data_IF_960238655389
#
_entry.id   IF_960238655389
#
_cell.length_a   1.000
_cell.length_b   1.000
_cell.length_c   1.000
_cell.angle_alpha   90.00
_cell.angle_beta   90.00
_cell.angle_gamma   90.00
#
_symmetry.space_group_name_H-M   'P 1'
#
loop_
_entity.id
_entity.type
_entity.pdbx_description
1 polymer ?
#
# COMPACT_ATOMS: atom_id res chain seq x y z
N UNK A 1 -11.95 43.48 5.26
CA UNK A 1 -12.34 42.19 6.14
C UNK A 1 -12.79 42.90 7.60
N UNK A 2 -14.31 42.86 8.31
CA UNK A 2 -15.33 43.51 9.17
C UNK A 2 -14.72 43.07 10.20
N UNK A 3 -15.10 44.09 11.64
CA UNK A 3 -14.90 43.71 13.01
C UNK A 3 -15.08 42.48 13.22
N UNK A 4 -16.42 42.09 12.70
CA UNK A 4 -17.12 40.74 13.90
C UNK A 4 -16.23 39.46 12.81
N UNK A 5 -15.83 39.69 11.42
CA UNK A 5 -15.20 38.40 11.14
C UNK A 5 -13.89 38.29 11.44
N UNK A 6 -13.45 39.34 11.53
CA UNK A 6 -11.80 39.10 12.89
C UNK A 6 -12.15 38.16 13.75
N UNK A 7 -13.46 38.58 14.79
CA UNK A 7 -13.81 38.02 15.97
C UNK A 7 -13.94 36.49 15.82
N UNK A 8 -14.88 36.47 15.05
CA UNK A 8 -15.36 35.20 14.54
C UNK A 8 -14.46 33.61 14.17
N UNK A 9 -13.24 34.29 13.67
CA UNK A 9 -12.11 33.65 12.87
C UNK A 9 -10.81 33.56 14.46
N UNK A 10 -10.95 34.45 15.31
CA UNK A 10 -9.94 34.04 16.78
C UNK A 10 -10.70 33.28 17.43
N UNK A 11 -12.19 32.98 17.68
CA UNK A 11 -12.80 31.77 18.59
C UNK A 11 -12.87 30.20 17.94
N UNK A 12 -13.04 30.72 16.23
CA UNK A 12 -12.30 29.51 15.48
C UNK A 12 -10.69 28.77 15.59
N UNK A 13 -10.40 29.51 15.73
CA UNK A 13 -8.83 29.31 15.89
C UNK A 13 -8.33 28.80 17.50
N UNK A 14 -8.88 29.64 18.39
CA UNK A 14 -9.07 28.73 19.79
C UNK A 14 -9.64 27.56 20.07
N UNK A 15 -10.82 27.35 19.42
CA UNK A 15 -11.26 26.46 19.04
C UNK A 15 -10.70 25.12 19.13
N UNK A 16 -10.24 25.71 17.71
CA UNK A 16 -8.73 24.44 17.31
C UNK A 16 -7.57 23.99 17.75
N UNK A 17 -7.34 25.14 18.35
CA UNK A 17 -5.91 24.34 19.59
C UNK A 17 -6.47 24.03 20.93
N UNK A 18 -8.05 24.13 21.58
CA UNK A 18 -8.41 23.35 22.33
C UNK A 18 -8.94 21.53 22.23
N UNK A 19 -9.38 21.68 20.49
CA UNK A 19 -9.86 20.22 20.40
C UNK A 19 -8.38 20.22 20.32
N UNK A 20 -7.19 20.51 19.94
CA UNK A 20 -5.70 19.81 19.82
C UNK A 20 -5.55 19.21 21.13
N UNK A 21 -5.61 20.20 22.03
CA UNK A 21 -5.01 19.84 23.32
C UNK A 21 -6.08 18.74 24.09
N UNK A 22 -7.07 18.56 23.65
CA UNK A 22 -7.91 17.57 24.21
C UNK A 22 -7.64 16.32 23.39
N UNK A 23 -7.46 16.25 22.42
CA UNK A 23 -6.54 15.07 20.96
C UNK A 23 -5.37 14.43 22.16
N UNK A 24 -4.25 15.30 22.39
CA UNK A 24 -3.00 14.97 23.16
C UNK A 24 -3.37 14.24 24.17
N UNK A 25 -4.43 14.75 25.05
CA UNK A 25 -4.69 14.21 26.39
C UNK A 25 -5.52 12.91 26.15
N UNK A 26 -5.95 12.64 25.23
CA UNK A 26 -7.07 11.15 24.70
C UNK A 26 -5.46 10.31 24.40
N UNK A 27 -4.65 10.40 23.70
CA UNK A 27 -3.61 9.95 23.48
C UNK A 27 -2.83 9.51 24.44
N UNK A 28 -2.24 10.87 25.31
CA UNK A 28 -1.81 10.43 26.65
C UNK A 28 -2.59 9.41 27.17
N UNK A 29 -3.60 9.67 27.47
CA UNK A 29 -4.52 8.62 28.43
C UNK A 29 -4.47 6.56 27.52
N UNK A 30 -4.45 6.62 26.42
CA UNK A 30 -4.36 5.41 25.49
C UNK A 30 -3.07 4.61 25.50
N UNK A 31 -2.12 5.40 25.91
CA UNK A 31 -0.29 4.94 25.90
C UNK A 31 -0.60 4.68 27.44
N UNK A 32 -1.20 4.95 28.08
CA UNK A 32 -1.40 4.68 29.47
C UNK A 32 -2.44 2.90 29.71
N UNK A 33 -2.80 3.00 29.01
CA UNK A 33 -3.71 1.68 29.08
C UNK A 33 -2.75 0.25 28.31
N UNK A 34 -3.83 -0.98 29.05
CA UNK A 34 -3.11 -1.80 28.52
C UNK A 34 -3.24 -2.49 27.03
N UNK A 35 -2.49 -3.15 26.30
CA UNK A 35 -2.98 -3.19 25.12
C UNK A 35 -3.27 -4.30 25.10
N UNK A 36 -4.79 -4.17 23.67
CA UNK A 36 -5.97 -6.08 23.59
C UNK A 36 -6.49 -5.50 25.15
N UNK A 37 -6.49 -4.75 26.18
CA UNK A 37 -7.65 -4.37 27.18
C UNK A 37 -9.60 -3.38 25.81
N UNK A 38 -10.06 -3.98 26.62
CA UNK A 38 -11.61 -3.40 26.49
C UNK A 38 -11.08 -1.57 26.10
N UNK A 39 -10.43 -1.31 27.30
CA UNK A 39 -10.61 0.30 27.76
C UNK A 39 -9.33 0.78 26.67
N UNK A 40 -8.20 -0.37 26.10
CA UNK A 40 -7.45 0.03 25.52
C UNK A 40 -8.10 0.67 24.25
N UNK A 41 -9.18 -0.33 23.38
CA UNK A 41 -9.54 -0.01 22.22
C UNK A 41 -10.86 1.15 22.28
N UNK A 42 -11.55 1.29 23.18
CA UNK A 42 -11.77 2.54 23.40
C UNK A 42 -11.11 3.87 23.34
N UNK A 43 -10.42 3.96 24.28
CA UNK A 43 -9.05 5.18 23.85
C UNK A 43 -9.18 5.26 22.45
N UNK A 44 -8.41 4.20 22.00
CA UNK A 44 -8.24 3.95 20.56
C UNK A 44 -9.60 4.88 19.87
N UNK A 45 -10.37 4.29 19.61
CA UNK A 45 -11.78 5.47 19.30
C UNK A 45 -11.74 6.38 19.65
N UNK A 46 -11.21 7.22 20.65
CA UNK A 46 -11.81 8.19 21.26
C UNK A 46 -10.94 9.23 20.52
N UNK A 47 -8.95 8.71 20.49
CA UNK A 47 -8.12 9.11 19.28
C UNK A 47 -9.00 9.21 18.09
N UNK A 48 -9.29 8.46 17.35
CA UNK A 48 -9.85 8.30 16.12
C UNK A 48 -10.34 9.53 15.71
N UNK A 49 -11.89 9.66 16.57
CA UNK A 49 -13.08 10.25 16.16
C UNK A 49 -12.45 11.57 16.86
N UNK A 50 -11.86 11.94 17.70
CA UNK A 50 -11.09 13.26 18.30
C UNK A 50 -10.26 13.69 16.54
N UNK A 51 -9.72 13.21 16.26
CA UNK A 51 -8.40 13.56 15.20
C UNK A 51 -9.23 13.95 14.07
N UNK A 52 -10.26 12.89 13.65
CA UNK A 52 -11.54 13.14 12.27
C UNK A 52 -12.11 14.46 12.64
N UNK A 53 -12.46 14.33 14.11
CA UNK A 53 -13.28 15.78 14.33
C UNK A 53 -12.25 17.24 14.19
N UNK A 54 -11.14 16.83 14.73
CA UNK A 54 -10.32 18.44 14.42
C UNK A 54 -9.54 18.50 12.96
N UNK A 55 -9.47 17.47 11.88
CA UNK A 55 -9.19 17.15 10.56
C UNK A 55 -10.27 18.07 10.02
N UNK A 56 -11.95 17.99 9.96
CA UNK A 56 -13.39 18.41 9.64
C UNK A 56 -13.13 19.93 9.91
N UNK A 57 -12.67 20.23 11.17
CA UNK A 57 -12.91 21.75 11.52
C UNK A 57 -11.80 22.51 11.02
N UNK A 58 -10.23 22.07 11.02
CA UNK A 58 -9.58 23.23 10.25
C UNK A 58 -9.75 22.75 9.01
N UNK A 59 -10.21 21.89 8.20
CA UNK A 59 -10.65 21.79 7.01
C UNK A 59 -11.84 22.95 6.56
N UNK A 60 -12.74 22.83 7.16
CA UNK A 60 -13.83 23.81 7.12
C UNK A 60 -13.69 24.92 7.22
N UNK A 61 -12.60 25.35 8.26
CA UNK A 61 -11.71 26.77 8.18
C UNK A 61 -11.31 27.20 7.45
N UNK A 62 -9.94 26.34 6.81
CA UNK A 62 -9.68 26.23 5.50
C UNK A 62 -10.35 27.06 4.17
N UNK A 63 -11.41 26.26 3.73
CA UNK A 63 -12.49 26.58 2.43
C UNK A 63 -12.74 27.59 3.25
N UNK A 64 -13.76 27.92 4.42
CA UNK A 64 -14.05 29.42 4.54
C UNK A 64 -13.12 30.50 4.48
N UNK A 65 -12.30 30.48 4.58
CA UNK A 65 -10.73 31.27 4.42
C UNK A 65 -10.69 31.75 2.74
N UNK A 66 -10.62 30.79 2.02
CA UNK A 66 -10.12 30.63 0.69
C UNK A 66 -11.57 31.36 0.32
N UNK A 67 -12.99 31.50 0.56
CA UNK A 67 -14.20 31.76 0.17
C UNK A 67 -14.45 33.37 0.42
N UNK A 68 -13.98 33.88 1.38
CA UNK A 68 -13.24 35.10 1.81
C UNK A 68 -12.15 36.03 1.77
N UNK A 69 -11.34 35.33 1.01
CA UNK A 69 -10.34 36.53 0.18
C UNK A 69 -10.67 35.92 -1.54
N UNK A 70 -10.24 37.37 -2.35
CA UNK A 70 -10.08 37.56 -3.13
C UNK A 70 -8.55 36.44 -3.23
N UNK A 71 -8.94 35.43 -3.96
CA UNK A 71 -7.56 34.00 -3.92
C UNK A 71 -7.39 34.39 -5.22
N UNK A 72 -5.95 34.27 -5.42
CA UNK A 72 -5.25 34.33 -6.73
C UNK A 72 -5.11 32.89 -7.25
N UNK A 73 -4.84 32.73 -8.66
CA UNK A 73 -4.79 31.73 -9.19
C UNK A 73 -3.53 30.24 -8.30
N UNK A 74 -2.75 31.03 -7.87
CA UNK A 74 -1.83 30.37 -6.96
C UNK A 74 -2.43 29.47 -5.46
N UNK A 75 -3.32 30.62 -5.02
CA UNK A 75 -4.12 29.97 -3.68
C UNK A 75 -4.99 29.28 -4.16
N UNK A 76 -5.88 28.92 -5.07
CA UNK A 76 -6.58 27.93 -5.79
C UNK A 76 -6.15 26.48 -6.25
N UNK A 77 -5.06 26.60 -6.63
CA UNK A 77 -3.71 25.98 -7.23
C UNK A 77 -2.97 24.79 -5.73
N UNK A 78 -3.09 25.84 -4.56
CA UNK A 78 -2.65 25.51 -3.15
C UNK A 78 -3.89 25.10 -2.48
N UNK A 79 -5.03 24.85 -2.67
CA UNK A 79 -6.01 24.31 -2.12
C UNK A 79 -6.74 23.07 -2.78
N UNK A 80 -6.48 23.24 -4.28
CA UNK A 80 -6.84 22.04 -5.02
C UNK A 80 -5.62 20.65 -4.58
N UNK A 81 -4.34 21.42 -3.84
CA UNK A 81 -3.49 20.27 -3.30
C UNK A 81 -3.83 19.77 -1.80
N UNK A 82 -4.46 21.00 -1.08
CA UNK A 82 -4.76 20.39 0.35
C UNK A 82 -6.03 19.98 0.42
N UNK A 83 -6.92 19.98 -0.28
CA UNK A 83 -8.22 18.66 -0.78
C UNK A 83 -7.88 17.13 -0.75
N UNK A 84 -7.31 17.17 -1.78
CA UNK A 84 -6.38 15.71 -2.46
C UNK A 84 -6.05 15.52 -0.63
N UNK A 85 -4.97 15.74 -0.55
CA UNK A 85 -4.28 15.27 1.12
C UNK A 85 -5.74 15.11 2.22
N UNK A 86 -6.70 15.99 2.37
CA UNK A 86 -7.22 15.85 3.07
C UNK A 86 -8.72 14.67 3.09
N UNK A 87 -9.06 14.51 1.98
CA UNK A 87 -9.53 13.14 1.38
C UNK A 87 -8.51 12.24 2.08
N UNK A 88 -7.17 11.72 1.21
CA UNK A 88 -6.38 10.97 1.60
C UNK A 88 -6.61 10.48 3.04
N UNK A 89 -6.32 11.82 4.20
CA UNK A 89 -5.92 11.87 5.49
C UNK A 89 -7.85 11.21 5.67
N UNK A 90 -8.56 11.17 5.77
CA UNK A 90 -9.43 11.17 5.64
C UNK A 90 -10.22 9.79 5.63
N UNK A 91 -9.70 9.13 4.25
CA UNK A 91 -9.66 7.65 3.87
C UNK A 91 -9.07 6.88 4.88
N UNK A 92 -8.23 7.35 5.22
CA UNK A 92 -6.86 6.73 6.61
C UNK A 92 -7.51 6.45 7.77
N UNK A 93 -8.24 7.41 8.08
CA UNK A 93 -8.63 7.34 9.70
C UNK A 93 -9.96 6.57 9.58
N UNK A 94 -10.92 6.50 8.20
CA UNK A 94 -11.94 5.68 8.40
C UNK A 94 -11.51 4.09 7.79
N UNK A 95 -10.35 3.68 7.41
CA UNK A 95 -9.52 2.54 7.46
C UNK A 95 -9.13 2.02 8.81
N UNK A 96 -8.41 3.05 9.47
CA UNK A 96 -8.03 2.56 11.14
C UNK A 96 -8.97 2.66 11.73
N UNK A 97 -10.35 3.31 11.64
CA UNK A 97 -11.63 2.69 12.43
C UNK A 97 -11.90 1.23 12.34
N UNK A 98 -12.05 1.05 11.11
CA UNK A 98 -12.57 -0.40 10.28
C UNK A 98 -11.34 -1.87 10.97
N UNK A 99 -10.03 -1.44 10.79
CA UNK A 99 -8.86 -2.20 11.93
C UNK A 99 -8.95 -2.11 12.96
N UNK A 100 -9.85 -1.28 13.85
CA UNK A 100 -9.59 -1.13 14.99
C UNK A 100 -10.93 -1.91 15.57
N UNK A 101 -12.24 -1.77 14.76
CA UNK A 101 -13.54 -2.43 14.87
C UNK A 101 -13.45 -4.01 14.83
N UNK A 102 -12.62 -4.45 13.82
CA UNK A 102 -12.61 -5.87 13.61
C UNK A 102 -11.16 -6.61 14.35
N UNK A 103 -10.30 -5.60 14.95
CA UNK A 103 -9.10 -6.02 15.86
C UNK A 103 -9.91 -6.27 17.71
N UNK A 104 -11.09 -5.52 17.92
CA UNK A 104 -11.49 -5.57 19.37
C UNK A 104 -12.62 -6.95 19.11
N UNK A 105 -12.85 -7.14 17.85
CA UNK A 105 -14.10 -8.41 17.29
C UNK A 105 -12.84 -9.69 17.85
N UNK A 106 -12.00 -9.44 16.69
CA UNK A 106 -11.18 -10.81 17.26
C UNK A 106 -10.01 -11.29 18.44
N UNK A 107 -9.52 -9.81 19.07
CA UNK A 107 -8.75 -10.34 20.26
C UNK A 107 -9.43 -11.46 21.18
N UNK A 108 -10.25 -11.67 21.42
CA UNK A 108 -10.73 -12.43 22.53
C UNK A 108 -10.90 -14.04 21.88
N UNK A 109 -10.71 -14.12 20.43
CA UNK A 109 -10.72 -15.32 19.99
C UNK A 109 -9.35 -15.99 19.61
N UNK A 110 -8.54 -14.93 19.83
CA UNK A 110 -6.60 -15.47 19.35
C UNK A 110 -6.04 -15.94 20.50
N UNK A 111 -6.41 -16.11 21.81
CA UNK A 111 -5.92 -17.02 22.82
C UNK A 111 -6.04 -18.60 22.20
N UNK A 112 -7.25 -18.78 20.93
CA UNK A 112 -7.75 -20.30 20.83
C UNK A 112 -7.28 -20.56 19.72
N UNK A 113 -6.88 -19.77 18.62
CA UNK A 113 -7.03 -20.35 17.25
C UNK A 113 -5.26 -20.61 16.90
N UNK A 114 -4.87 -22.11 16.95
CA UNK A 114 -3.76 -22.38 16.02
C UNK A 114 -4.07 -22.33 14.36
N UNK A 115 -2.82 -20.90 13.50
CA UNK A 115 -2.61 -21.38 12.67
C UNK A 115 -2.56 -22.76 12.14
N UNK A 116 -2.53 -23.11 10.63
CA UNK A 116 -2.31 -24.05 10.05
C UNK A 116 -0.57 -24.49 10.04
N UNK A 117 0.14 -25.56 10.55
CA UNK A 117 0.84 -25.42 10.33
C UNK A 117 1.64 -25.76 9.20
N UNK A 118 2.59 -25.00 8.06
CA UNK A 118 3.22 -24.96 6.60
C UNK A 118 3.93 -25.84 6.82
N UNK A 119 4.44 -27.21 6.95
CA UNK A 119 5.31 -28.34 6.52
C UNK A 119 5.94 -27.64 5.52
N UNK A 120 6.90 -28.38 5.31
CA UNK A 120 7.81 -28.42 3.21
C UNK A 120 7.11 -29.53 2.74
N UNK A 121 6.92 -30.05 3.21
CA UNK A 121 5.67 -31.71 2.54
C UNK A 121 4.48 -31.02 2.78
N UNK A 122 3.59 -29.76 1.88
CA UNK A 122 2.33 -29.27 2.03
C UNK A 122 2.01 -30.23 0.69
N UNK A 123 0.68 -31.01 0.54
CA UNK A 123 0.32 -31.88 -0.12
C UNK A 123 -0.34 -30.73 -0.87
N UNK A 124 -0.24 -30.71 -2.93
CA UNK A 124 -1.26 -29.64 -3.63
C UNK A 124 -2.42 -28.50 -3.11
N UNK A 125 -3.20 -29.95 -2.74
CA UNK A 125 -4.45 -28.86 -1.70
C UNK A 125 -4.36 -27.94 -0.72
N UNK A 126 -3.39 -28.27 0.33
CA UNK A 126 -2.94 -27.28 1.18
C UNK A 126 -2.18 -26.05 0.62
N UNK A 127 -1.04 -26.29 -0.28
CA UNK A 127 -1.02 -24.78 -0.79
C UNK A 127 -1.66 -24.37 -1.90
N UNK A 128 -3.22 -25.14 -2.30
CA UNK A 128 -3.68 -24.59 -2.55
C UNK A 128 -4.58 -23.52 -1.68
N UNK A 129 -5.29 -23.95 -0.25
CA UNK A 129 -5.76 -23.24 0.52
C UNK A 129 -4.77 -21.94 1.27
N UNK A 130 -3.28 -22.14 0.97
CA UNK A 130 -2.55 -20.56 1.58
C UNK A 130 -2.51 -19.82 0.80
N UNK A 131 -2.66 -20.22 -0.94
CA UNK A 131 -3.04 -19.11 -1.67
C UNK A 131 -4.11 -18.11 -1.48
N UNK A 132 -5.26 -19.22 -0.94
CA UNK A 132 -6.40 -18.53 -0.74
C UNK A 132 -6.62 -17.64 0.00
N UNK A 133 -5.96 -18.36 1.17
CA UNK A 133 -5.80 -17.31 2.45
C UNK A 133 -5.22 -16.28 2.06
N UNK A 134 -3.87 -16.28 1.34
CA UNK A 134 -3.48 -15.16 1.01
C UNK A 134 -4.41 -14.30 0.24
N UNK A 135 -4.81 -14.60 -0.87
CA UNK A 135 -5.75 -13.39 -1.38
C UNK A 135 -6.74 -13.03 -0.68
N UNK A 136 -7.68 -13.78 -0.13
CA UNK A 136 -8.58 -13.04 0.81
C UNK A 136 -7.94 -12.19 1.94
N UNK A 137 -7.16 -12.21 2.23
CA UNK A 137 -6.44 -11.84 3.68
C UNK A 137 -6.47 -10.09 2.77
N UNK A 138 -6.25 -9.75 1.54
CA UNK A 138 -6.18 -8.42 1.08
C UNK A 138 -7.29 -7.38 1.15
N UNK A 139 -8.56 -8.27 1.30
CA UNK A 139 -9.45 -7.35 1.24
C UNK A 139 -10.05 -6.80 2.98
N UNK A 140 -9.16 -6.33 3.88
CA UNK A 140 -8.71 -5.89 5.10
C UNK A 140 -8.49 -4.39 5.12
N UNK A 141 -9.33 -3.33 5.61
CA UNK A 141 -9.22 -1.93 5.35
C UNK A 141 -7.22 -1.37 5.62
N UNK A 142 -6.68 -1.11 4.74
CA UNK A 142 -5.34 -0.68 5.10
C UNK A 142 -5.44 0.61 5.17
N UNK A 143 -4.19 0.51 6.55
CA UNK A 143 -3.73 1.96 6.64
C UNK A 143 -2.19 1.77 6.63
N UNK A 144 -0.92 1.91 5.34
CA UNK A 144 0.84 1.68 5.27
C UNK A 144 0.84 2.55 6.82
N UNK A 145 1.72 2.07 7.24
CA UNK A 145 2.90 2.69 8.36
C UNK A 145 3.39 3.87 8.06
N UNK A 146 2.97 5.22 8.93
CA UNK A 146 3.41 6.10 8.69
C UNK A 146 5.20 6.19 8.31
N UNK A 147 6.18 5.59 8.78
CA UNK A 147 7.46 5.43 8.76
C UNK A 147 7.80 4.98 7.39
N UNK A 148 7.34 3.78 7.01
CA UNK A 148 7.47 3.46 5.59
C UNK A 148 6.62 4.53 4.64
N UNK A 149 5.64 4.97 4.65
CA UNK A 149 5.13 6.33 3.66
C UNK A 149 5.83 7.56 3.71
N UNK A 150 6.56 8.20 4.75
CA UNK A 150 7.68 8.50 4.87
C UNK A 150 8.85 8.32 4.20
N UNK A 151 9.77 7.42 4.20
CA UNK A 151 10.78 6.47 3.86
C UNK A 151 10.53 6.30 2.33
N UNK A 152 9.22 5.79 1.93
CA UNK A 152 9.06 6.03 0.25
C UNK A 152 9.13 6.76 -0.21
N UNK A 153 8.31 8.21 0.66
CA UNK A 153 8.40 9.54 -0.21
C UNK A 153 9.77 10.37 -0.03
N UNK A 154 10.33 10.08 0.87
CA UNK A 154 11.91 10.54 1.08
C UNK A 154 12.47 9.79 0.32
N UNK A 155 12.69 8.74 -0.29
CA UNK A 155 13.43 7.84 -1.49
C UNK A 155 12.90 8.81 -3.14
N UNK A 156 11.70 8.67 -3.32
CA UNK A 156 10.86 9.12 -4.26
C UNK A 156 11.44 10.99 -4.52
N UNK A 157 11.53 11.42 -3.40
CA UNK A 157 12.36 12.92 -2.96
C UNK A 157 12.96 13.48 -3.20
N UNK A 158 14.59 12.61 -2.97
CA UNK A 158 15.71 12.34 -2.98
C UNK A 158 16.30 13.91 -2.94
N UNK A 159 15.86 15.27 -3.02
CA UNK A 159 16.35 16.51 -3.11
C UNK A 159 15.72 17.52 -1.93
N UNK A 160 15.57 17.30 -0.50
CA UNK A 160 15.93 18.15 0.93
C UNK A 160 16.64 17.91 1.78
N UNK A 161 17.88 18.65 1.67
CA UNK A 161 18.62 18.68 2.81
C UNK A 161 18.14 19.31 4.21
N UNK A 162 18.27 19.06 5.13
CA UNK A 162 18.06 19.53 6.62
C UNK A 162 16.24 19.60 6.92
N UNK A 163 15.31 18.63 7.27
CA UNK A 163 14.56 18.79 8.02
C UNK A 163 12.95 19.35 7.51
N UNK A 164 13.13 19.96 6.55
CA UNK A 164 12.07 20.50 5.67
C UNK A 164 11.57 19.15 4.81
N UNK A 165 10.03 19.05 4.91
CA UNK A 165 9.31 18.13 4.34
C UNK A 165 9.75 18.55 2.83
N UNK A 166 9.78 17.30 1.82
CA UNK A 166 10.16 16.98 0.25
C UNK A 166 9.22 18.49 -0.19
N UNK A 167 9.55 19.71 -1.09
CA UNK A 167 8.17 20.00 -1.31
C UNK A 167 8.17 19.67 -2.89
N UNK A 168 8.65 18.34 -3.34
CA UNK A 168 8.05 17.81 -4.25
C UNK A 168 8.86 16.36 -4.09
N UNK A 169 7.83 15.21 -4.82
CA UNK A 169 8.17 14.20 -5.06
C UNK A 169 7.86 13.53 -6.40
N UNK A 170 9.01 13.00 -7.04
CA UNK A 170 9.30 12.15 -8.68
C UNK A 170 8.44 11.59 -8.78
N UNK A 171 7.36 11.84 -9.70
CA UNK A 171 6.08 10.49 -10.14
C UNK A 171 6.85 10.01 -11.07
N UNK A 172 7.22 8.71 -11.12
CA UNK A 172 8.00 7.70 -12.48
C UNK A 172 6.43 7.68 -13.40
N UNK A 173 5.28 7.67 -13.24
CA UNK A 173 3.90 7.73 -13.93
C UNK A 173 3.84 8.75 -15.06
N UNK A 174 4.27 10.21 -14.49
CA UNK A 174 3.97 11.01 -15.20
C UNK A 174 5.29 11.37 -15.44
N UNK A 175 6.56 11.51 -15.22
CA UNK A 175 8.12 11.33 -15.46
C UNK A 175 8.15 12.56 -15.02
N UNK A 176 7.61 13.63 -14.05
CA UNK A 176 7.77 15.02 -13.61
C UNK A 176 7.80 14.84 -11.91
N UNK A 177 8.14 15.76 -11.15
CA UNK A 177 8.17 16.21 -10.17
C UNK A 177 6.54 16.76 -9.79
N UNK A 178 6.39 16.39 -8.87
CA UNK A 178 4.51 16.73 -8.47
C UNK A 178 4.68 16.84 -6.75
N UNK A 179 3.61 17.06 -6.27
CA UNK A 179 3.70 17.47 -4.77
C UNK A 179 3.09 15.98 -4.46
N UNK A 180 3.84 16.01 -3.33
CA UNK A 180 3.96 14.59 -2.57
C UNK A 180 2.26 14.62 -1.82
N UNK A 181 1.70 15.23 -1.77
CA UNK A 181 0.14 15.34 -1.72
C UNK A 181 -0.53 14.62 -3.26
N UNK A 182 -0.44 14.77 -4.17
CA UNK A 182 -0.89 13.84 -5.52
C UNK A 182 -0.27 12.39 -5.87
N UNK A 183 0.11 12.38 -4.72
CA UNK A 183 0.75 10.55 -5.16
C UNK A 183 0.71 9.97 -3.48
N UNK A 184 0.44 8.37 -3.82
CA UNK A 184 0.28 7.77 -2.60
C UNK A 184 0.83 6.41 -2.83
N UNK A 185 1.32 6.30 -1.88
CA UNK A 185 2.61 5.47 -1.33
C UNK A 185 1.50 3.92 -0.95
N UNK A 186 1.93 3.24 -1.94
CA UNK A 186 1.63 1.72 -2.01
C UNK A 186 2.70 0.90 -1.50
N UNK A 187 1.67 -0.62 -0.77
CA UNK A 187 2.89 -1.83 -0.69
C UNK A 187 2.75 -2.08 -2.11
N UNK A 188 3.82 -3.24 -2.40
CA UNK A 188 3.76 -4.50 -3.46
C UNK A 188 3.39 -5.31 -2.77
N UNK A 189 4.25 -6.25 -1.23
CA UNK A 189 3.50 -7.15 -0.83
C UNK A 189 3.11 -6.44 0.39
N UNK A 190 1.64 -7.32 0.59
CA UNK A 190 0.86 -6.60 1.62
C UNK A 190 1.26 -6.26 3.19
N UNK A 191 1.33 -5.50 3.52
CA UNK A 191 1.46 -5.62 4.87
C UNK A 191 0.91 -6.05 6.09
N UNK A 192 -0.60 -6.43 5.21
CA UNK A 192 -1.47 -7.52 6.64
C UNK A 192 -1.03 -8.74 6.41
N UNK A 193 -0.43 -9.59 5.47
CA UNK A 193 0.43 -10.90 5.46
C UNK A 193 1.63 -10.93 6.61
N UNK A 194 2.07 -9.44 6.56
CA UNK A 194 3.12 -9.48 7.79
C UNK A 194 4.65 -10.53 7.38
N UNK A 195 5.06 -9.89 7.99
CA UNK A 195 6.64 -10.13 7.54
C UNK A 195 7.18 -11.47 7.12
N UNK A 196 6.36 -12.60 8.35
CA UNK A 196 6.67 -13.78 8.47
C UNK A 196 6.40 -14.49 7.30
N UNK A 197 5.37 -14.17 6.83
CA UNK A 197 4.33 -14.62 4.90
C UNK A 197 5.68 -13.95 4.41
N UNK A 198 6.28 -13.03 3.94
CA UNK A 198 7.26 -12.40 3.55
C UNK A 198 8.24 -13.57 3.35
N UNK A 199 8.67 -13.67 4.77
CA UNK A 199 9.58 -14.34 4.99
C UNK A 199 9.97 -15.99 4.19
N UNK A 200 9.00 -16.73 4.80
CA UNK A 200 8.24 -17.40 4.11
C UNK A 200 8.00 -18.01 2.55
N UNK A 201 7.62 -16.59 1.90
CA UNK A 201 7.27 -17.23 0.32
C UNK A 201 8.61 -16.74 -0.17
N UNK A 202 9.38 -15.73 0.37
CA UNK A 202 10.68 -15.20 -0.64
C UNK A 202 11.97 -16.05 -0.29
N UNK A 203 12.30 -16.46 1.35
CA UNK A 203 13.12 -16.93 1.98
C UNK A 203 13.84 -15.59 3.32
N UNK A 204 15.06 -16.23 3.62
CA UNK A 204 15.31 -15.50 4.78
C UNK A 204 15.91 -14.03 4.65
N UNK A 205 16.57 -13.89 3.23
CA UNK A 205 16.98 -12.27 2.79
C UNK A 205 16.07 -11.49 2.91
N UNK A 206 14.66 -12.01 2.51
CA UNK A 206 13.58 -11.36 2.60
C UNK A 206 12.64 -10.26 4.00
N UNK A 207 13.71 -11.04 4.85
CA UNK A 207 13.02 -10.70 6.82
C UNK A 207 13.67 -9.15 6.85
N UNK A 208 13.43 -8.69 7.52
CA UNK A 208 12.80 -7.15 7.81
C UNK A 208 12.76 -6.33 7.12
N UNK A 209 12.53 -6.88 5.58
CA UNK A 209 12.24 -6.15 4.33
C UNK A 209 10.46 -5.49 4.01
N UNK A 210 9.81 -6.06 4.63
CA UNK A 210 8.34 -5.22 4.89
C UNK A 210 7.92 -3.79 4.75
N UNK A 211 8.20 -3.09 5.51
CA UNK A 211 8.04 -1.70 6.13
C UNK A 211 9.34 -0.74 5.33
N UNK A 212 10.24 -2.00 4.30
CA UNK A 212 11.18 -1.16 3.31
C UNK A 212 10.73 -0.76 1.97
N UNK A 213 11.74 0.36 1.62
CA UNK A 213 11.13 1.40 0.82
C UNK A 213 11.32 0.41 -1.13
N UNK A 214 12.08 -0.63 -0.94
CA UNK A 214 11.83 -1.97 -1.83
C UNK A 214 10.70 -2.97 -1.76
N UNK A 215 9.83 -2.29 -0.89
CA UNK A 215 8.53 -2.95 -0.96
C UNK A 215 7.50 -1.59 -1.09
N UNK A 216 8.11 -0.55 -1.46
CA UNK A 216 6.59 0.74 -1.33
C UNK A 216 6.76 1.11 -3.32
N UNK A 217 6.07 1.73 -3.59
CA UNK A 217 5.56 2.11 -4.61
C UNK A 217 4.98 3.54 -4.23
N UNK A 218 5.70 4.94 -4.77
CA UNK A 218 5.00 6.37 -5.08
C UNK A 218 3.93 6.79 -6.10
N UNK A 219 2.95 6.26 -6.20
CA UNK A 219 2.22 6.38 -7.48
C UNK A 219 0.37 7.31 -7.30
N UNK A 220 0.33 7.76 -7.95
CA UNK A 220 -0.80 8.80 -8.68
C UNK A 220 -2.10 7.85 -7.82
N UNK A 221 -2.51 8.67 -6.82
CA UNK A 221 -4.29 8.12 -6.07
C UNK A 221 -5.18 6.90 -6.46
N UNK A 222 -5.40 7.18 -8.04
CA UNK A 222 -6.59 6.55 -9.00
C UNK A 222 -5.40 5.00 -9.47
N UNK A 223 -3.78 5.50 -9.59
CA UNK A 223 -3.38 4.44 -10.52
C UNK A 223 -2.84 3.20 -8.70
N UNK A 224 -2.13 4.23 -8.13
CA UNK A 224 -2.45 2.71 -6.76
C UNK A 224 -3.29 2.50 -5.98
N UNK A 225 -4.68 3.06 -6.23
CA UNK A 225 -5.81 2.12 -5.78
C UNK A 225 -5.64 0.96 -6.59
N UNK A 226 -6.06 1.42 -7.94
CA UNK A 226 -5.73 0.01 -9.19
C UNK A 226 -4.68 -1.40 -8.56
N UNK A 227 -3.80 -0.29 -8.78
CA UNK A 227 -2.68 -1.14 -8.01
C UNK A 227 -2.87 -2.48 -6.94
N UNK A 228 -3.29 -1.45 -5.60
CA UNK A 228 -3.47 -2.43 -4.51
C UNK A 228 -4.58 -3.02 -4.81
N UNK A 229 -5.78 -3.01 -6.00
CA UNK A 229 -6.97 -4.12 -6.29
C UNK A 229 -6.19 -4.83 -7.27
N UNK A 230 -4.43 -4.72 -7.40
CA UNK A 230 -4.40 -5.95 -8.55
C UNK A 230 -5.27 -5.99 -9.78
N UNK A 231 -5.60 -5.15 -10.31
CA UNK A 231 -5.73 -4.63 -11.54
C UNK A 231 -5.22 -4.23 -12.40
N UNK A 232 -3.67 -3.56 -11.90
CA UNK A 232 -2.49 -3.63 -12.72
C UNK A 232 -1.47 -3.88 -11.82
N UNK A 233 -0.29 -4.22 -12.69
CA UNK A 233 1.04 -4.45 -11.93
C UNK A 233 1.80 -4.22 -12.97
N UNK A 234 3.25 -4.14 -12.18
CA UNK A 234 4.91 -4.24 -13.22
C UNK A 234 5.44 -5.31 -13.27
N UNK A 235 5.93 -5.31 -14.48
CA UNK A 235 6.44 -6.43 -15.41
C UNK A 235 8.04 -5.80 -16.15
N UNK A 236 8.63 -6.80 -15.86
CA UNK A 236 10.22 -6.75 -16.42
C UNK A 236 10.17 -5.98 -17.77
N UNK A 237 11.17 -4.98 -18.65
CA UNK A 237 11.08 -5.00 -19.95
C UNK A 237 12.08 -5.97 -20.39
N UNK A 238 12.33 -5.98 -21.33
CA UNK A 238 13.65 -6.48 -22.52
C UNK A 238 14.75 -6.55 -22.08
N UNK A 239 15.05 -5.66 -21.51
CA UNK A 239 16.80 -5.36 -21.29
C UNK A 239 17.84 -6.35 -20.70
N UNK A 240 18.42 -6.85 -21.45
CA UNK A 240 19.17 -8.07 -21.02
C UNK A 240 19.71 -8.13 -19.28
N UNK A 241 19.34 -9.55 -18.53
CA UNK A 241 19.88 -9.54 -17.31
C UNK A 241 21.33 -9.90 -17.38
N UNK A 242 21.96 -8.52 -17.19
CA UNK A 242 23.50 -9.15 -17.07
C UNK A 242 23.62 -9.13 -15.28
N UNK A 243 24.48 -10.28 -15.09
CA UNK A 243 24.57 -10.69 -13.63
C UNK A 243 25.73 -9.36 -13.23
N UNK A 244 25.81 -8.54 -13.87
CA UNK A 244 27.60 -7.16 -13.66
C UNK A 244 26.58 -6.21 -13.45
N UNK A 245 25.28 -5.63 -13.77
CA UNK A 245 24.82 -4.38 -13.99
C UNK A 245 23.13 -4.47 -14.18
N UNK A 246 22.77 -4.43 -12.98
CA UNK A 246 21.15 -4.22 -12.73
C UNK A 246 20.62 -3.00 -13.06
N UNK A 247 20.23 -2.67 -14.03
CA UNK A 247 18.70 -2.20 -13.74
C UNK A 247 17.49 -3.03 -14.27
N UNK A 248 16.43 -3.77 -13.93
CA UNK A 248 15.64 -3.80 -14.32
C UNK A 248 14.76 -2.16 -14.36
N UNK A 249 14.38 -2.54 -15.81
CA UNK A 249 13.48 -0.93 -16.50
C UNK A 249 11.88 -2.00 -16.31
N UNK A 250 11.34 -1.36 -16.12
CA UNK A 250 10.31 -2.06 -15.75
C UNK A 250 8.76 -1.47 -16.56
N UNK A 251 7.88 -1.75 -16.89
CA UNK A 251 6.95 -1.66 -17.38
C UNK A 251 5.23 -2.26 -16.50
N UNK A 252 4.17 -0.54 -16.91
CA UNK A 252 2.46 -1.07 -16.55
C UNK A 252 2.40 -1.92 -17.48
N UNK A 253 1.55 -2.84 -17.14
CA UNK A 253 0.95 -4.15 -17.29
C UNK A 253 -0.69 -3.81 -16.63
N UNK A 254 -1.68 -3.75 -17.39
CA UNK A 254 -3.00 -3.36 -17.21
C UNK A 254 -3.69 -5.14 -17.54
N UNK A 255 -4.30 -5.50 -16.22
CA UNK A 255 -4.41 -6.51 -16.29
C UNK A 255 -6.38 -6.87 -16.76
N UNK A 256 -6.33 -6.10 -15.64
CA UNK A 256 -8.24 -5.48 -16.06
C UNK A 256 -8.17 -4.64 -17.45
N UNK A 257 -8.04 -5.40 -18.81
CA UNK A 257 -8.33 -4.64 -19.80
C UNK A 257 -9.75 -4.43 -20.27
N UNK A 258 -10.58 -5.24 -19.39
CA UNK A 258 -12.06 -5.01 -19.93
C UNK A 258 -12.77 -4.07 -19.11
N UNK A 259 -12.29 -3.72 -17.43
CA UNK A 259 -13.09 -2.90 -16.97
C UNK A 259 -12.21 -1.47 -17.13
N UNK A 260 -10.70 -1.71 -17.01
CA UNK A 260 -10.01 -0.16 -16.75
C UNK A 260 -9.73 0.01 -17.97
N UNK A 261 -9.62 -0.36 -19.53
CA UNK A 261 -9.12 0.51 -20.22
C UNK A 261 -9.04 1.60 -20.67
N UNK A 262 -10.56 2.09 -21.09
CA UNK A 262 -11.05 3.14 -21.16
C UNK A 262 -11.28 4.33 -19.98
N UNK A 263 -11.23 3.87 -18.95
CA UNK A 263 -11.24 4.64 -17.60
C UNK A 263 -9.65 5.83 -17.73
N UNK A 264 -10.13 6.96 -17.33
CA UNK A 264 -9.42 7.75 -17.50
C UNK A 264 -8.63 8.04 -15.53
N UNK A 265 -7.09 8.10 -16.01
CA UNK A 265 -6.65 8.15 -14.63
C UNK A 265 -6.29 9.68 -14.35
N UNK A 266 -5.52 9.80 -13.35
CA UNK A 266 -5.38 11.20 -12.77
C UNK A 266 -4.42 12.27 -13.42
N UNK A 267 -3.44 11.69 -14.66
CA UNK A 267 -3.34 12.99 -15.62
C UNK A 267 -3.91 12.83 -16.89
N UNK A 268 -5.01 12.28 -17.00
CA UNK A 268 -5.81 12.96 -17.84
C UNK A 268 -5.41 11.55 -19.56
N UNK A 269 -4.63 10.38 -19.19
CA UNK A 269 -4.56 9.37 -19.78
C UNK A 269 -5.46 8.41 -19.67
N UNK A 270 -5.38 7.64 -20.63
CA UNK A 270 -6.88 6.19 -20.28
C UNK A 270 -5.49 5.24 -19.63
N UNK A 271 -5.82 4.25 -19.06
CA UNK A 271 -5.01 3.36 -18.43
C UNK A 271 -4.97 2.54 -19.90
N UNK A 272 -5.17 2.33 -20.95
CA UNK A 272 -4.80 1.84 -22.52
C UNK A 272 -3.75 2.31 -22.47
N UNK A 273 -3.25 3.47 -22.44
CA UNK A 273 -2.53 4.52 -22.94
C UNK A 273 -1.20 4.05 -22.12
N UNK A 274 -1.74 3.59 -20.91
CA UNK A 274 -0.63 3.64 -19.54
C UNK A 274 -0.02 2.23 -19.81
N UNK A 275 -0.37 1.46 -20.64
CA UNK A 275 -0.20 -0.51 -20.78
C UNK A 275 1.01 -0.12 -21.48
N UNK A 276 2.05 -1.26 -21.28
CA UNK A 276 3.56 -1.23 -21.76
C UNK A 276 3.96 -0.22 -22.02
N UNK A 277 3.60 0.60 -21.06
CA UNK A 277 4.62 1.92 -21.43
C UNK A 277 6.33 1.99 -19.92
N UNK A 278 7.07 1.92 -20.57
CA UNK A 278 7.89 1.69 -19.71
C UNK A 278 8.13 2.70 -18.08
N UNK A 279 8.70 2.45 -17.34
CA UNK A 279 8.26 3.22 -15.82
C UNK A 279 10.26 3.11 -15.66
N UNK A 280 11.11 4.48 -15.48
CA UNK A 280 12.08 4.16 -15.09
C UNK A 280 12.30 4.60 -13.37
N UNK A 281 12.66 4.19 -12.92
CA UNK A 281 13.21 4.01 -11.20
C UNK A 281 14.41 4.32 -11.41
N UNK A 282 14.27 5.36 -10.11
CA UNK A 282 15.93 5.64 -9.89
C UNK A 282 17.14 4.69 -9.07
N UNK A 283 17.98 4.77 -9.32
CA UNK A 283 18.46 3.43 -8.34
C UNK A 283 18.40 3.38 -7.27
N UNK A 284 18.32 4.50 -6.21
CA UNK A 284 17.93 4.29 -4.97
C UNK A 284 16.46 3.70 -4.45
N UNK A 285 15.48 3.69 -5.46
CA UNK A 285 14.29 3.82 -5.51
C UNK A 285 13.64 2.68 -6.22
N UNK A 286 14.26 1.37 -6.24
CA UNK A 286 13.79 0.17 -7.22
C UNK A 286 13.13 -0.49 -6.25
N UNK A 287 11.90 -1.29 -7.13
CA UNK A 287 11.02 -1.79 -6.11
C UNK A 287 11.75 -2.89 -6.39
N UNK A 288 11.49 -4.09 -5.48
CA UNK A 288 11.97 -5.66 -5.11
C UNK A 288 11.34 -6.44 -6.59
N UNK A 289 12.07 -7.10 -7.33
CA UNK A 289 11.24 -7.72 -8.05
C UNK A 289 10.70 -8.73 -7.83
N UNK A 290 11.43 -9.89 -6.93
CA UNK A 290 10.57 -10.71 -6.30
C UNK A 290 9.28 -10.59 -5.32
N UNK A 291 8.96 -9.03 -4.82
CA UNK A 291 7.70 -8.53 -4.74
C UNK A 291 7.25 -8.25 -6.07
N UNK A 292 7.41 -7.65 -6.52
CA UNK A 292 6.85 -7.56 -8.14
C UNK A 292 5.91 -8.41 -8.58
N UNK A 293 7.17 -9.69 -9.08
CA UNK A 293 6.86 -11.31 -9.63
C UNK A 293 5.55 -11.54 -8.65
N UNK A 294 5.48 -11.71 -7.11
CA UNK A 294 4.12 -12.19 -6.38
C UNK A 294 3.36 -11.13 -7.04
N UNK A 295 2.59 -10.11 -6.73
CA UNK A 295 2.25 -9.05 -7.30
C UNK A 295 1.43 -9.58 -8.26
N UNK A 296 2.34 -10.07 -9.16
CA UNK A 296 2.05 -10.13 -10.66
C UNK A 296 0.88 -11.73 -10.48
N UNK A 297 1.58 -12.72 -10.03
CA UNK A 297 0.70 -13.64 -9.58
C UNK A 297 -0.71 -13.61 -9.03
N UNK A 298 -0.86 -12.74 -7.91
CA UNK A 298 -2.11 -12.42 -7.71
C UNK A 298 -2.69 -11.78 -8.27
N UNK A 299 -2.51 -10.72 -9.16
CA UNK A 299 -3.10 -10.18 -10.62
C UNK A 299 -3.68 -11.03 -11.16
N UNK A 300 -3.08 -11.76 -11.84
CA UNK A 300 -3.52 -12.73 -12.66
C UNK A 300 -3.91 -13.39 -12.76
N UNK A 301 -4.10 -14.12 -11.06
CA UNK A 301 -4.94 -15.33 -10.98
C UNK A 301 -6.20 -14.79 -10.22
N UNK A 302 -6.33 -13.32 -9.59
CA UNK A 302 -7.67 -12.34 -9.87
C UNK A 302 -8.44 -11.84 -10.76
N UNK A 303 -7.49 -11.89 -12.18
CA UNK A 303 -8.17 -11.50 -12.85
C UNK A 303 -8.66 -12.62 -13.82
N UNK A 304 -7.94 -13.98 -13.55
CA UNK A 304 -9.05 -14.97 -14.29
C UNK A 304 -10.00 -15.37 -13.77
N UNK A 305 -9.98 -15.41 -12.42
CA UNK A 305 -11.32 -15.56 -11.26
C UNK A 305 -12.22 -14.70 -11.85
N UNK A 306 -11.83 -13.35 -11.83
CA UNK A 306 -13.08 -12.50 -13.09
C UNK A 306 -13.60 -12.75 -13.91
N UNK A 307 -12.53 -13.24 -15.14
CA UNK A 307 -12.81 -13.51 -16.14
C UNK A 307 -13.62 -14.88 -16.39
N UNK A 308 -13.39 -15.71 -15.75
CA UNK A 308 -14.51 -16.72 -15.45
C UNK A 308 -15.92 -16.45 -15.14
N UNK A 309 -15.76 -15.85 -13.94
CA UNK A 309 -17.33 -14.96 -13.43
C UNK A 309 -18.32 -14.69 -14.53
N UNK A 310 -17.18 -13.86 -15.66
CA UNK A 310 -18.16 -13.39 -16.90
C UNK A 310 -17.97 -14.37 -17.98
N UNK A 311 -17.88 -15.78 -17.58
CA UNK A 311 -18.01 -16.97 -18.44
C UNK A 311 -16.59 -16.72 -19.99
N UNK A 312 -15.83 -15.68 -19.26
CA UNK A 312 -14.63 -15.92 -20.47
C UNK A 312 -13.35 -16.52 -20.05
N UNK A 313 -12.47 -16.57 -21.30
CA UNK A 313 -11.08 -16.91 -20.69
C UNK A 313 -10.06 -15.96 -20.44
N UNK A 314 -9.13 -15.98 -19.50
CA UNK A 314 -8.07 -14.80 -19.34
C UNK A 314 -7.31 -14.39 -21.01
N UNK A 315 -7.27 -13.12 -21.12
CA UNK A 315 -6.38 -12.97 -22.26
C UNK A 315 -4.93 -13.38 -22.19
N UNK A 316 -4.47 -14.54 -22.31
CA UNK A 316 -2.86 -14.70 -21.78
C UNK A 316 -1.82 -14.19 -23.01
N UNK A 317 -2.15 -13.37 -23.75
CA UNK A 317 -1.26 -13.64 -24.93
C UNK A 317 -0.22 -11.85 -24.52
N UNK A 318 -1.32 -11.07 -23.63
CA UNK A 318 -0.40 -9.64 -23.49
C UNK A 318 0.43 -10.15 -21.87
N UNK A 319 -0.10 -11.22 -21.46
CA UNK A 319 0.68 -11.81 -19.93
C UNK A 319 1.87 -12.77 -20.19
N UNK A 320 1.54 -13.67 -21.05
CA UNK A 320 2.60 -14.68 -21.09
C UNK A 320 4.01 -13.57 -21.53
N UNK A 321 4.21 -12.55 -21.85
CA UNK A 321 5.08 -11.71 -22.65
C UNK A 321 5.90 -10.88 -21.65
N UNK A 322 5.07 -10.53 -20.16
CA UNK A 322 5.84 -9.67 -19.06
C UNK A 322 7.10 -10.13 -18.39
N UNK A 323 7.04 -11.68 -18.39
CA UNK A 323 7.96 -12.14 -17.60
C UNK A 323 8.95 -13.06 -18.59
N UNK A 324 9.02 -12.84 -19.94
CA UNK A 324 9.68 -13.20 -20.98
C UNK A 324 10.37 -12.17 -21.56
N UNK A 325 11.95 -12.60 -21.87
CA UNK A 325 12.76 -11.73 -23.24
C UNK A 325 12.66 -12.51 -24.51
N UNK A 326 12.51 -12.06 -25.41
CA UNK A 326 12.96 -13.19 -26.40
C UNK A 326 12.87 -14.62 -26.32
N UNK A 327 11.71 -15.29 -25.79
CA UNK A 327 11.55 -16.22 -25.71
C UNK A 327 11.88 -17.01 -24.57
N UNK A 328 12.84 -15.75 -23.86
CA UNK A 328 13.77 -17.21 -22.72
C UNK A 328 12.71 -16.66 -21.74
N UNK A 329 12.18 -17.55 -20.67
CA UNK A 329 11.78 -16.78 -19.38
C UNK A 329 12.91 -15.92 -18.64
N UNK A 330 12.48 -15.12 -17.86
CA UNK A 330 13.36 -14.13 -16.65
C UNK A 330 13.63 -15.27 -15.61
N UNK A 331 14.92 -15.95 -15.84
CA UNK A 331 14.97 -16.97 -14.68
C UNK A 331 15.37 -16.39 -13.98
N UNK A 332 14.93 -16.44 -12.34
CA UNK A 332 15.30 -16.06 -11.17
C UNK A 332 14.62 -16.86 -10.11
N UNK A 333 15.31 -17.31 -8.67
CA UNK A 333 14.46 -17.87 -7.64
C UNK A 333 13.91 -16.44 -7.30
N UNK A 334 12.55 -16.53 -7.19
CA UNK A 334 11.87 -15.35 -6.99
C UNK A 334 10.96 -15.75 -5.71
N UNK A 335 10.39 -17.13 -5.79
CA UNK A 335 9.02 -17.57 -4.75
C UNK A 335 9.53 -19.24 -4.90
N UNK A 336 9.53 -19.23 -3.00
CA UNK A 336 9.51 -20.62 -2.82
C UNK A 336 8.26 -21.47 -3.56
N UNK A 337 9.03 -22.96 -3.72
CA UNK A 337 8.07 -23.78 -4.54
C UNK A 337 6.70 -24.13 -4.44
N UNK A 338 6.75 -24.50 -2.65
CA UNK A 338 5.44 -24.73 -2.64
C UNK A 338 4.14 -23.82 -2.50
N UNK A 339 4.56 -22.46 -2.51
CA UNK A 339 3.84 -21.18 -2.97
C UNK A 339 3.47 -20.89 -4.38
N UNK A 340 4.83 -21.67 -5.19
CA UNK A 340 4.57 -21.53 -6.57
C UNK A 340 3.43 -22.35 -7.03
N UNK A 341 3.64 -23.85 -6.78
CA UNK A 341 3.10 -25.09 -6.17
C UNK A 341 1.39 -24.62 -6.33
N UNK A 342 1.19 -23.96 -5.39
CA UNK A 342 -0.34 -23.51 -4.86
C UNK A 342 -1.07 -22.32 -5.93
N UNK A 343 -0.41 -21.66 -6.76
CA UNK A 343 -0.60 -20.74 -7.64
C UNK A 343 -0.75 -21.68 -8.77
N UNK A 344 -0.07 -22.64 -9.03
CA UNK A 344 -0.22 -23.27 -10.26
C UNK A 344 -1.37 -24.08 -10.04
N UNK A 345 -1.82 -24.88 -8.73
CA UNK A 345 -3.11 -25.56 -8.44
C UNK A 345 -4.33 -24.58 -8.81
N UNK A 346 -4.15 -23.31 -8.50
CA UNK A 346 -5.22 -22.45 -8.33
C UNK A 346 -5.78 -21.99 -10.04
N UNK A 347 -4.45 -21.97 -10.95
CA UNK A 347 -4.53 -21.61 -12.40
C UNK A 347 -5.14 -22.60 -13.27
N UNK A 348 -4.62 -24.02 -12.59
CA UNK A 348 -5.31 -24.72 -13.53
C UNK A 348 -7.18 -25.02 -13.27
N UNK A 349 -7.27 -24.66 -11.85
CA UNK A 349 -8.46 -24.72 -11.64
C UNK A 349 -9.60 -23.43 -12.40
N UNK A 350 -9.04 -22.34 -12.78
CA UNK A 350 -9.19 -20.89 -13.52
C UNK A 350 -9.15 -21.20 -14.78
N UNK A 351 -8.50 -22.41 -15.59
CA UNK A 351 -8.78 -22.77 -16.78
C UNK A 351 -7.69 -22.42 -17.66
N UNK A 352 -6.26 -21.72 -16.77
CA UNK A 352 -5.13 -21.33 -17.55
C UNK A 352 -4.49 -22.02 -18.07
N UNK A 353 -3.63 -22.06 -19.41
CA UNK A 353 -3.03 -22.60 -20.53
C UNK A 353 -1.96 -23.51 -19.50
N UNK A 354 -1.26 -24.74 -20.06
CA UNK A 354 -0.67 -24.91 -20.18
C UNK A 354 0.79 -24.45 -19.67
N UNK A 355 1.26 -23.84 -20.71
CA UNK A 355 1.99 -23.03 -21.59
C UNK A 355 2.29 -21.43 -20.37
N UNK A 356 1.48 -21.14 -20.36
CA UNK A 356 1.70 -20.10 -19.30
C UNK A 356 2.52 -21.01 -17.77
N UNK A 357 1.46 -21.68 -17.35
CA UNK A 357 1.92 -22.52 -15.83
C UNK A 357 3.56 -22.90 -16.47
N UNK A 358 4.03 -23.43 -17.18
CA UNK A 358 5.36 -23.91 -17.36
C UNK A 358 5.95 -22.53 -17.40
N UNK A 359 5.79 -21.73 -17.91
CA UNK A 359 6.32 -20.50 -17.81
C UNK A 359 7.02 -19.57 -16.66
N UNK A 360 5.76 -19.85 -15.88
CA UNK A 360 5.86 -19.66 -14.37
C UNK A 360 6.52 -20.18 -13.79
N UNK A 361 6.54 -21.66 -13.59
CA UNK A 361 7.43 -22.81 -12.83
C UNK A 361 8.71 -22.22 -13.19
N UNK A 362 9.15 -21.74 -14.08
CA UNK A 362 10.93 -21.32 -14.41
C UNK A 362 11.02 -20.25 -13.00
N UNK A 363 10.70 -19.51 -12.04
CA UNK A 363 10.68 -18.64 -11.48
C UNK A 363 10.82 -19.44 -9.82
N UNK A 364 11.10 -21.03 -9.66
CA UNK A 364 10.94 -21.35 -8.88
C UNK A 364 11.88 -21.26 -7.76
N UNK A 365 11.85 -21.31 -6.75
CA UNK A 365 13.01 -21.35 -5.85
C UNK A 365 13.04 -22.41 -4.87
N UNK A 366 13.80 -23.70 -4.96
CA UNK A 366 13.76 -24.94 -3.85
C UNK A 366 13.68 -24.48 -2.77
N UNK A 367 13.15 -25.23 -1.90
CA UNK A 367 12.99 -25.37 -0.35
C UNK A 367 14.07 -26.40 0.27
N UNK A 368 15.03 -25.27 0.88
CA UNK A 368 15.98 -26.07 1.59
C UNK A 368 15.52 -26.26 3.26
N UNK A 369 15.51 -28.02 3.09
CA UNK A 369 15.13 -28.57 4.60
C UNK A 369 15.96 -27.91 5.68
N UNK A 370 17.38 -27.08 5.51
CA UNK A 370 17.49 -26.53 6.85
C UNK A 370 16.90 -24.96 7.05
N UNK A 371 15.93 -24.69 6.31
CA UNK A 371 15.75 -23.67 6.87
C UNK A 371 13.68 -23.90 7.01
N UNK A 372 13.77 -25.22 8.12
CA UNK A 372 12.81 -26.13 8.58
C UNK A 372 12.54 -25.35 10.00
N UNK A 373 13.49 -24.79 10.79
CA UNK A 373 13.19 -24.35 11.94
C UNK A 373 12.71 -23.15 12.12
N UNK A 374 12.75 -22.32 11.21
CA UNK A 374 12.07 -20.87 11.11
C UNK A 374 10.68 -21.47 10.74
N UNK A 375 9.90 -22.55 9.97
CA UNK A 375 9.03 -22.31 9.41
C UNK A 375 7.79 -23.02 10.42
N UNK A 376 8.38 -23.80 11.73
CA UNK A 376 7.66 -24.15 12.96
C UNK A 376 7.35 -23.33 13.55
N UNK A 377 7.58 -22.01 13.66
CA UNK A 377 7.20 -20.43 14.51
C UNK A 377 6.11 -20.03 13.66
N UNK A 378 5.65 -20.41 12.39
CA UNK A 378 4.62 -19.49 11.57
C UNK A 378 3.38 -20.00 11.87
N UNK A 379 3.22 -21.37 13.35
CA UNK A 379 1.94 -21.78 13.20
C UNK A 379 1.21 -20.62 14.22
N UNK A 380 2.14 -19.92 14.81
CA UNK A 380 1.28 -18.80 16.01
C UNK A 380 1.73 -17.37 15.47
N UNK A 381 1.44 -17.56 13.98
CA UNK A 381 1.95 -16.15 13.74
C UNK A 381 0.95 -14.90 13.06
N UNK A 382 0.52 -13.96 13.85
CA UNK A 382 -0.58 -13.19 13.39
C UNK A 382 -0.46 -12.05 12.83
N UNK A 383 -0.08 -11.93 11.38
CA UNK A 383 0.18 -11.24 10.55
C UNK A 383 -0.23 -9.46 11.19
N UNK A 384 -1.48 -9.39 11.93
CA UNK A 384 -2.16 -8.13 12.18
C UNK A 384 -1.23 -7.81 13.72
N UNK A 385 -0.14 -8.80 14.36
CA UNK A 385 0.26 -8.39 15.65
C UNK A 385 1.80 -7.38 15.47
N UNK A 386 1.91 -7.95 14.17
CA UNK A 386 3.42 -6.87 13.96
C UNK A 386 2.98 -5.57 13.56
N UNK A 387 1.51 -5.23 13.78
CA UNK A 387 1.18 -4.17 13.35
C UNK A 387 0.72 -3.32 14.66
N UNK A 388 1.42 -3.48 15.45
CA UNK A 388 1.35 -2.98 16.77
C UNK A 388 2.30 -1.13 16.83
N UNK A 389 2.19 -0.67 16.01
CA UNK A 389 2.58 0.47 15.94
C UNK A 389 1.15 1.91 15.73
N UNK A 390 0.90 1.57 16.22
CA UNK A 390 -0.80 2.44 16.25
C UNK A 390 0.29 4.19 17.39
N UNK A 391 1.65 3.90 17.46
CA UNK A 391 2.02 5.16 17.83
C UNK A 391 2.40 5.97 16.70
N UNK A 392 2.91 5.53 15.68
CA UNK A 392 3.26 6.25 14.30
C UNK A 392 2.40 6.78 13.85
N UNK A 393 1.05 6.59 13.65
CA UNK A 393 0.08 6.75 13.19
C UNK A 393 -0.80 8.18 13.89
N UNK A 394 -0.02 8.29 15.01
CA UNK A 394 -0.51 9.31 16.01
C UNK A 394 0.19 10.91 15.54
N UNK A 395 1.46 10.15 15.50
CA UNK A 395 3.02 11.53 15.33
C UNK A 395 2.20 12.04 13.79
N UNK A 396 1.92 11.15 12.78
CA UNK A 396 1.68 11.61 11.74
C UNK A 396 0.37 12.67 11.70
N UNK A 397 -0.80 12.33 12.32
CA UNK A 397 -2.31 13.45 12.49
C UNK A 397 -1.75 14.16 12.82
N UNK A 398 -0.99 14.02 13.75
CA UNK A 398 -0.54 15.40 14.46
C UNK A 398 0.47 16.67 13.30
N UNK A 399 1.68 16.07 12.53
CA UNK A 399 2.08 16.36 11.50
C UNK A 399 1.76 17.17 10.28
N UNK A 400 0.56 16.17 10.21
CA UNK A 400 -0.45 16.95 8.87
C UNK A 400 -1.39 17.61 9.29
N UNK A 401 -2.05 17.46 10.38
CA UNK A 401 -2.34 18.50 11.27
C UNK A 401 -1.98 20.10 11.62
N UNK A 402 -0.91 19.70 12.01
CA UNK A 402 0.26 21.21 12.03
C UNK A 402 0.34 21.63 10.68
N UNK A 403 0.94 20.76 10.00
CA UNK A 403 1.13 21.69 8.50
C UNK A 403 0.23 22.38 7.95
N UNK A 404 -0.95 21.60 7.79
CA UNK A 404 -2.53 22.37 7.61
C UNK A 404 -2.47 23.77 8.37
N UNK A 405 -2.35 23.73 9.63
CA UNK A 405 -2.47 24.29 10.33
C UNK A 405 -1.63 25.74 10.18
N UNK A 406 -0.51 25.43 9.93
CA UNK A 406 0.69 26.43 9.74
C UNK A 406 0.54 26.84 8.13
N UNK A 407 -0.08 26.34 7.57
CA UNK A 407 -0.17 26.50 6.27
C UNK A 407 -1.18 27.67 5.75
N UNK A 408 -1.84 27.99 6.87
CA UNK A 408 -3.81 28.86 6.93
C UNK A 408 -3.49 30.20 7.72
N UNK A 409 -2.29 29.94 8.63
CA UNK A 409 -2.38 30.45 9.92
C UNK A 409 -1.21 31.33 9.95
N UNK A 410 0.16 31.13 9.31
CA UNK A 410 1.13 32.01 9.22
C UNK A 410 2.03 32.11 9.98
N UNK A 411 2.98 31.11 10.79
CA UNK A 411 3.82 30.82 11.68
C UNK A 411 2.89 30.91 13.42
#
# INVERSE_FOLDING_TARGET
>A
MDAESTQEFLEEKDLVLSRRASLEEARAARRQAEYGSDKYWELLRDVLEKSAALSELAWNLSERLLTLRDCNEEDQLGYIRSDSAFLYHRERLNAQFQITDKRQLMYPGRERGMSPSLKPNICPYQQRIFIERVINTKDEPKCPRWSFVRDVRVAYGKATFMGQSARWCWCTIRDRQVSPTDLRAVEIFPHSLGQQWMTYIFGPEARGKLYTVGNGLLLPPNLAEQFSQYRVTLAPTNHRWNDNSDPWTWKLVIVDRKGLWNELTDCGMCYGDLHNRSIPFQDAVRPNGKFLFFHYLCAMLLQARRDEEYGTMLNEVGLEDAWTDEGRVHSGPYIRDTVLGGFIEQFDESGVSPIFRTKIMAHFRPTDDTEEETVNVLADIDPQAEMAEDSESEEEATEYLDEMIKTFWGN
#
